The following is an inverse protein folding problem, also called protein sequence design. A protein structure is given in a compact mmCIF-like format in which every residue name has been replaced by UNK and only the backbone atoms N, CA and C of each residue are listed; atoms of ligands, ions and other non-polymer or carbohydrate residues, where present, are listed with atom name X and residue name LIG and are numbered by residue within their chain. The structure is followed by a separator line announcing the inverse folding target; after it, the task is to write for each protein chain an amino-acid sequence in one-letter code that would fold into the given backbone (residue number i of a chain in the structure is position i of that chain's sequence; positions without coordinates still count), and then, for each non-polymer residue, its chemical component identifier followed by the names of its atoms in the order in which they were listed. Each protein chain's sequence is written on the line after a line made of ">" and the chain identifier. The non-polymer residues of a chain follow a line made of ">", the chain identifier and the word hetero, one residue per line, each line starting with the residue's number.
data_IF_697160788495
#
_entry.id   IF_697160788495
#
_cell.length_a   1.000
_cell.length_b   1.000
_cell.length_c   1.000
_cell.angle_alpha   90.00
_cell.angle_beta   90.00
_cell.angle_gamma   90.00
#
_symmetry.space_group_name_H-M   'P 1'
#
loop_
_entity.id
_entity.type
_entity.pdbx_description
1 polymer ?
#
# COMPACT_ATOMS: atom_id res chain seq x y z
N UNK A 1 50.85 -34.18 19.12
CA UNK A 1 49.66 -33.37 19.51
C UNK A 1 50.02 -32.14 17.92
N UNK A 2 49.44 -32.42 17.15
CA UNK A 2 49.34 -31.26 16.08
C UNK A 2 48.32 -30.13 16.57
N UNK A 3 48.75 -29.09 16.57
CA UNK A 3 48.65 -27.71 16.98
C UNK A 3 48.13 -27.12 15.81
N UNK A 4 46.63 -27.29 15.32
CA UNK A 4 46.13 -26.70 14.28
C UNK A 4 45.79 -24.88 14.30
N UNK A 5 46.96 -24.59 14.08
CA UNK A 5 46.97 -23.02 14.13
C UNK A 5 45.87 -22.62 13.28
N UNK A 6 45.50 -21.43 13.94
CA UNK A 6 44.11 -20.62 13.29
C UNK A 6 44.88 -20.35 11.67
N UNK A 7 44.25 -20.47 10.56
CA UNK A 7 44.29 -20.28 9.28
C UNK A 7 43.26 -19.16 9.12
N UNK A 8 44.29 -17.96 9.50
CA UNK A 8 43.87 -16.72 9.44
C UNK A 8 43.95 -16.10 7.57
N UNK A 9 42.44 -15.68 6.96
CA UNK A 9 42.67 -15.59 5.68
C UNK A 9 43.80 -14.59 5.29
N UNK A 10 44.19 -14.53 4.59
CA UNK A 10 45.52 -13.24 4.30
C UNK A 10 44.58 -12.37 4.34
N UNK A 11 45.69 -11.12 4.50
CA UNK A 11 45.09 -9.81 4.30
C UNK A 11 44.65 -9.26 3.12
N UNK A 12 45.38 -9.73 1.55
CA UNK A 12 45.06 -9.66 0.68
C UNK A 12 43.57 -9.86 0.20
N UNK A 13 42.90 -11.15 0.75
CA UNK A 13 41.62 -12.07 0.86
C UNK A 13 40.58 -11.38 1.14
N UNK A 14 40.94 -10.90 2.62
CA UNK A 14 40.13 -10.02 3.31
C UNK A 14 39.65 -8.48 2.70
N UNK A 15 40.42 -7.97 2.07
CA UNK A 15 41.10 -6.42 1.42
C UNK A 15 40.18 -6.96 0.64
N UNK A 16 40.05 -7.91 -0.79
CA UNK A 16 39.35 -8.04 -1.78
C UNK A 16 37.88 -8.60 -1.38
N UNK A 17 37.77 -8.85 -0.37
CA UNK A 17 36.53 -9.79 0.34
C UNK A 17 35.39 -8.21 0.52
N UNK A 18 35.87 -7.41 1.25
CA UNK A 18 35.61 -5.99 1.50
C UNK A 18 34.91 -5.11 0.25
N UNK A 19 36.39 -5.32 -0.25
CA UNK A 19 35.79 -4.24 -1.75
C UNK A 19 34.77 -4.80 -2.69
N UNK A 20 34.75 -6.10 -2.79
CA UNK A 20 33.51 -6.83 -3.47
C UNK A 20 32.65 -6.27 -2.66
N UNK A 21 32.31 -6.77 -0.81
CA UNK A 21 30.95 -6.61 -0.92
C UNK A 21 30.36 -4.90 -0.95
N UNK A 22 31.42 -3.49 -0.81
CA UNK A 22 31.38 -2.43 -1.09
C UNK A 22 30.77 -2.27 -2.34
N UNK A 23 31.79 -2.90 -3.85
CA UNK A 23 30.94 -2.79 -4.84
C UNK A 23 29.61 -2.87 -4.91
N UNK A 24 29.22 -4.36 -4.77
CA UNK A 24 27.75 -5.20 -4.11
C UNK A 24 26.78 -3.82 -3.55
N UNK A 25 27.27 -3.40 -2.55
CA UNK A 25 26.70 -2.26 -1.99
C UNK A 25 26.38 -0.80 -2.77
N UNK A 26 27.29 -0.45 -3.68
CA UNK A 26 26.57 0.53 -4.30
C UNK A 26 25.97 0.38 -5.66
N UNK A 27 26.20 -1.15 -5.64
CA UNK A 27 24.63 -1.58 -7.05
C UNK A 27 23.67 -1.39 -6.69
N UNK A 28 23.60 -2.05 -4.89
CA UNK A 28 22.11 -2.31 -4.56
C UNK A 28 21.40 -0.92 -4.49
N UNK A 29 22.78 -0.01 -3.63
CA UNK A 29 21.95 1.36 -3.97
C UNK A 29 21.46 2.54 -4.71
N UNK A 30 22.29 1.90 -6.46
CA UNK A 30 21.91 2.40 -7.46
C UNK A 30 20.42 1.68 -7.73
N UNK A 31 20.38 0.56 -7.77
CA UNK A 31 19.27 -0.20 -8.07
C UNK A 31 18.13 0.45 -7.40
N UNK A 32 18.08 0.92 -6.34
CA UNK A 32 17.19 1.43 -5.27
C UNK A 32 16.52 2.71 -5.22
N UNK A 33 17.37 3.29 -6.00
CA UNK A 33 17.24 4.86 -6.67
C UNK A 33 16.44 4.57 -7.94
N UNK A 34 16.86 3.60 -8.70
CA UNK A 34 16.33 3.33 -9.86
C UNK A 34 15.02 2.94 -9.51
N UNK A 35 14.55 2.21 -8.49
CA UNK A 35 13.08 1.60 -8.35
C UNK A 35 12.27 2.78 -7.85
N UNK A 36 13.13 3.67 -6.91
CA UNK A 36 12.72 4.58 -6.35
C UNK A 36 11.62 5.86 -7.37
N UNK A 37 12.58 5.87 -8.66
CA UNK A 37 12.18 6.82 -9.46
C UNK A 37 11.14 6.45 -10.47
N UNK A 38 11.45 4.89 -10.72
CA UNK A 38 10.23 4.06 -11.38
C UNK A 38 8.64 4.30 -10.90
N UNK A 39 8.40 3.83 -9.49
CA UNK A 39 7.65 3.79 -8.20
C UNK A 39 7.04 5.17 -8.30
N UNK A 40 7.75 6.61 -8.13
CA UNK A 40 7.41 7.76 -8.26
C UNK A 40 6.72 8.29 -9.26
N UNK A 41 7.34 7.74 -10.79
CA UNK A 41 6.96 8.17 -11.85
C UNK A 41 5.58 6.98 -12.03
N UNK A 42 5.14 5.62 -11.29
CA UNK A 42 4.10 5.04 -11.80
C UNK A 42 2.74 5.37 -10.71
N UNK A 43 3.04 5.98 -9.70
CA UNK A 43 2.23 6.40 -8.50
C UNK A 43 1.68 7.78 -8.72
N UNK A 44 2.59 8.69 -9.62
CA UNK A 44 2.53 9.66 -10.11
C UNK A 44 1.52 9.97 -11.67
N UNK A 45 1.75 9.04 -12.54
CA UNK A 45 0.66 8.73 -13.70
C UNK A 45 -0.42 7.96 -12.93
N UNK A 46 -0.59 7.16 -12.04
CA UNK A 46 -2.31 6.71 -11.51
C UNK A 46 -2.69 7.95 -10.56
N UNK A 47 -2.06 8.60 -10.20
CA UNK A 47 -2.18 9.78 -9.74
C UNK A 47 -3.38 10.79 -10.61
N UNK A 48 -2.67 11.07 -12.15
CA UNK A 48 -3.03 11.89 -13.46
C UNK A 48 -4.60 11.30 -13.89
N UNK A 49 -4.74 9.95 -14.23
CA UNK A 49 -5.42 9.05 -14.30
C UNK A 49 -6.93 8.85 -13.63
N UNK A 50 -6.35 9.82 -12.63
CA UNK A 50 -7.96 9.51 -11.55
C UNK A 50 -9.31 9.99 -12.76
N UNK A 51 -9.10 10.87 -13.68
CA UNK A 51 -10.84 10.83 -14.11
C UNK A 51 -11.07 9.64 -14.98
N UNK A 52 -9.99 8.45 -15.68
CA UNK A 52 -10.04 7.20 -16.52
C UNK A 52 -10.64 6.63 -15.27
N UNK A 53 -9.91 6.28 -14.27
CA UNK A 53 -10.45 5.27 -12.91
C UNK A 53 -11.53 5.71 -12.50
N UNK A 54 -12.20 7.07 -12.17
CA UNK A 54 -13.38 7.56 -11.89
C UNK A 54 -14.35 7.32 -12.40
N UNK A 55 -14.40 7.63 -14.44
CA UNK A 55 -15.65 7.37 -15.06
C UNK A 55 -16.12 5.54 -15.41
N UNK A 56 -14.40 4.96 -15.08
CA UNK A 56 -15.04 3.49 -15.02
C UNK A 56 -15.59 2.87 -14.04
N UNK A 57 -15.40 3.72 -12.36
CA UNK A 57 -15.42 2.68 -11.59
C UNK A 57 -16.90 3.32 -10.94
N UNK A 58 -17.53 4.71 -10.69
CA UNK A 58 -17.87 5.01 -9.72
C UNK A 58 -19.20 4.99 -9.92
N UNK A 59 -19.98 4.60 -11.29
CA UNK A 59 -21.36 3.84 -11.02
C UNK A 59 -21.42 2.61 -10.13
N UNK A 60 -20.48 1.63 -10.02
CA UNK A 60 -19.94 0.02 -9.05
C UNK A 60 -19.79 1.32 -7.82
N UNK A 61 -19.46 2.24 -7.53
CA UNK A 61 -19.38 2.77 -6.15
C UNK A 61 -20.42 3.85 -5.71
N UNK A 62 -21.41 3.67 -6.19
CA UNK A 62 -22.43 4.54 -6.32
C UNK A 62 -23.53 3.36 -5.77
N UNK A 63 -23.64 2.74 -6.62
CA UNK A 63 -24.62 1.10 -6.61
C UNK A 63 -23.98 0.41 -5.36
N UNK A 64 -22.71 0.30 -4.51
CA UNK A 64 -22.23 -0.29 -3.77
C UNK A 64 -22.99 0.66 -2.59
N UNK A 65 -22.90 2.06 -2.75
CA UNK A 65 -23.21 2.90 -1.52
C UNK A 65 -24.94 3.02 -1.42
N UNK A 66 -25.62 2.93 -2.51
CA UNK A 66 -27.39 2.46 -2.16
C UNK A 66 -27.60 1.54 -1.44
N UNK A 67 -27.06 -0.03 -1.93
CA UNK A 67 -26.89 -1.02 -1.22
C UNK A 67 -26.57 -1.48 -0.19
N UNK A 68 -25.50 -0.75 0.38
CA UNK A 68 -25.42 -0.38 1.79
C UNK A 68 -26.22 0.90 2.37
N UNK A 69 -27.29 0.80 2.24
CA UNK A 69 -27.93 1.53 2.83
C UNK A 69 -27.17 2.92 2.95
N UNK A 70 -26.15 3.64 2.31
CA UNK A 70 -24.82 5.02 2.92
C UNK A 70 -25.49 5.72 2.25
N UNK A 71 -26.11 5.78 1.07
CA UNK A 71 -26.76 6.97 0.79
C UNK A 71 -28.42 6.73 -0.18
N UNK A 72 -29.13 7.43 -0.02
CA UNK A 72 -30.41 7.26 -0.78
C UNK A 72 -30.67 8.23 -1.99
N UNK A 73 -30.67 7.81 -3.14
CA UNK A 73 -31.19 8.65 -4.52
C UNK A 73 -32.17 9.74 -4.15
N UNK A 74 -32.36 10.68 -4.72
CA UNK A 74 -33.04 11.58 -4.66
C UNK A 74 -33.29 12.32 -6.11
N UNK A 75 -34.80 11.83 -6.56
CA UNK A 75 -34.97 12.38 -8.25
C UNK A 75 -33.84 14.01 -8.30
N UNK A 76 -33.60 14.12 -9.40
CA UNK A 76 -33.04 15.02 -10.01
C UNK A 76 -31.56 15.66 -9.20
N UNK A 77 -31.32 15.07 -8.31
CA UNK A 77 -29.97 15.20 -7.93
C UNK A 77 -28.80 14.04 -8.56
N UNK A 78 -27.39 15.16 -8.32
CA UNK A 78 -26.37 14.32 -8.48
C UNK A 78 -25.97 13.09 -7.53
N UNK A 79 -25.26 12.24 -7.74
CA UNK A 79 -25.30 10.99 -6.82
C UNK A 79 -24.29 11.13 -5.48
N UNK A 80 -23.78 9.92 -5.24
CA UNK A 80 -23.33 10.97 -3.60
C UNK A 80 -22.33 11.49 -3.73
N UNK A 81 -21.82 12.17 -2.98
CA UNK A 81 -21.07 12.95 -2.65
C UNK A 81 -19.46 11.87 -2.05
N UNK A 82 -18.25 12.29 -2.03
CA UNK A 82 -17.21 11.54 -1.17
C UNK A 82 -17.32 11.55 -0.13
N UNK A 83 -17.16 10.97 0.49
CA UNK A 83 -16.71 11.17 2.36
C UNK A 83 -15.68 12.27 2.81
N UNK A 84 -15.75 13.41 3.19
CA UNK A 84 -14.75 14.53 3.46
C UNK A 84 -13.62 13.45 4.20
N UNK A 85 -13.48 12.99 4.66
CA UNK A 85 -12.26 12.29 5.30
C UNK A 85 -11.16 11.20 4.35
N UNK A 86 -12.10 11.09 3.11
CA UNK A 86 -11.29 10.04 2.16
C UNK A 86 -10.74 11.13 0.85
N UNK A 87 -11.51 12.31 0.98
CA UNK A 87 -11.10 13.85 0.19
C UNK A 87 -9.30 14.57 0.55
N UNK A 88 -9.18 14.56 1.90
CA UNK A 88 -8.09 14.57 2.79
C UNK A 88 -6.66 14.97 1.65
N UNK A 89 -6.67 13.67 1.16
CA UNK A 89 -5.66 13.46 0.08
C UNK A 89 -5.43 12.93 -1.11
N UNK A 90 -6.13 13.87 -2.37
CA UNK A 90 -6.81 13.94 -3.31
C UNK A 90 -6.48 13.09 -4.31
N UNK A 91 -5.10 12.64 -4.47
CA UNK A 91 -4.49 11.81 -5.11
C UNK A 91 -3.94 10.44 -4.02
N UNK A 92 -3.91 9.98 -3.70
CA UNK A 92 -3.81 8.26 -2.64
C UNK A 92 -3.02 7.70 -3.79
N UNK A 93 -1.61 8.65 -3.96
CA UNK A 93 -0.54 7.41 -4.71
C UNK A 93 -0.53 6.65 -4.21
N UNK A 94 -0.35 6.34 -3.26
CA UNK A 94 -0.06 4.39 -2.82
C UNK A 94 -0.82 3.26 -3.06
N UNK A 95 -2.00 3.92 -3.74
CA UNK A 95 -3.16 2.72 -4.37
C UNK A 95 -2.64 2.56 -5.49
N UNK A 96 -2.10 3.44 -6.17
CA UNK A 96 -1.36 2.92 -7.87
C UNK A 96 -1.18 1.19 -7.95
N UNK A 97 -0.77 0.10 -7.00
CA UNK A 97 -0.49 -1.11 -7.42
C UNK A 97 -2.15 -1.39 -7.92
N UNK A 98 -3.18 -0.78 -7.70
CA UNK A 98 -4.31 -1.66 -7.69
C UNK A 98 -5.36 -0.90 -9.05
N UNK A 99 -4.93 -0.12 -9.53
CA UNK A 99 -5.05 1.18 -10.72
C UNK A 99 -6.35 0.68 -11.16
N UNK A 100 -7.09 1.52 -9.78
CA UNK A 100 -8.70 1.55 -9.73
C UNK A 100 -8.66 2.75 -9.29
N UNK A 101 -10.31 3.87 -8.94
CA UNK A 101 -10.73 4.59 -8.07
C UNK A 101 -10.52 4.60 -6.97
N UNK A 102 -9.39 5.17 -5.96
CA UNK A 102 -9.12 5.13 -5.22
C UNK A 102 -10.00 5.21 -3.82
N UNK A 103 -11.50 6.11 -4.03
CA UNK A 103 -12.07 6.06 -3.37
C UNK A 103 -13.31 4.43 -2.81
N UNK A 104 -13.11 3.97 -3.76
CA UNK A 104 -13.55 2.58 -4.37
C UNK A 104 -12.91 1.62 -3.56
N UNK A 105 -11.08 2.09 -3.55
CA UNK A 105 -10.73 1.01 -2.75
C UNK A 105 -10.73 1.06 -1.40
N UNK A 106 -11.08 2.08 -1.05
CA UNK A 106 -10.46 2.71 0.62
C UNK A 106 -11.70 2.56 1.08
N UNK A 107 -13.19 2.21 0.17
CA UNK A 107 -14.53 1.73 0.64
C UNK A 107 -14.30 0.05 1.07
N UNK A 108 -13.73 -0.30 -0.05
CA UNK A 108 -13.69 -2.00 -0.08
C UNK A 108 -12.88 -1.95 1.16
N UNK A 109 -11.63 -1.82 1.76
CA UNK A 109 -10.94 -1.89 2.46
C UNK A 109 -11.47 -1.21 3.91
N UNK A 110 -12.20 -0.45 3.78
CA UNK A 110 -13.47 0.26 5.16
C UNK A 110 -14.12 -1.60 5.13
N UNK A 111 -14.66 -2.27 4.53
CA UNK A 111 -15.73 -3.42 4.37
C UNK A 111 -14.93 -4.42 4.78
N UNK A 112 -14.26 -4.45 4.26
CA UNK A 112 -12.86 -5.55 4.66
C UNK A 112 -12.36 -5.92 6.25
N UNK A 113 -12.45 -4.89 7.15
CA UNK A 113 -11.76 -4.14 7.80
C UNK A 113 -13.27 -4.22 8.63
N UNK A 114 -14.29 -4.05 8.58
CA UNK A 114 -15.53 -4.14 9.55
C UNK A 114 -15.85 -5.08 9.10
N UNK A 115 -15.34 -6.46 8.77
CA UNK A 115 -15.83 -8.00 8.84
C UNK A 115 -14.61 -8.94 9.95
N UNK A 116 -13.81 -8.03 10.70
CA UNK A 116 -13.03 -8.60 11.45
C UNK A 116 -13.72 -7.75 12.97
N UNK A 117 -13.74 -8.76 13.79
CA UNK A 117 -13.93 -8.60 15.09
C UNK A 117 -13.17 -7.18 15.55
N UNK A 118 -13.97 -6.24 16.27
CA UNK A 118 -13.54 -5.10 17.06
C UNK A 118 -12.52 -5.78 17.94
N UNK A 119 -11.51 -4.40 18.34
CA UNK A 119 -10.13 -4.84 18.89
C UNK A 119 -9.27 -6.38 18.94
N UNK A 120 -9.50 -6.81 17.88
CA UNK A 120 -8.49 -7.87 17.08
C UNK A 120 -7.50 -7.47 16.18
N UNK A 121 -5.93 -7.86 16.71
CA UNK A 121 -4.72 -7.48 15.31
C UNK A 121 -5.74 -7.80 14.27
N UNK A 122 -5.60 -6.84 13.07
CA UNK A 122 -6.15 -7.26 11.62
C UNK A 122 -4.64 -6.80 10.76
N UNK A 123 -3.55 -7.94 10.33
CA UNK A 123 -2.24 -7.78 9.76
C UNK A 123 -2.85 -6.76 8.59
N UNK A 124 -1.61 -6.19 8.07
CA UNK A 124 -1.61 -5.29 7.12
C UNK A 124 -1.33 -6.24 5.53
N UNK A 125 -0.68 -7.01 5.95
CA UNK A 125 -0.05 -8.33 4.66
C UNK A 125 -1.73 -8.46 4.07
N UNK A 126 -2.34 -8.85 5.26
CA UNK A 126 -3.51 -9.67 4.71
C UNK A 126 -4.45 -8.83 4.24
N UNK A 127 -5.05 -7.93 4.60
CA UNK A 127 -5.31 -6.44 4.33
C UNK A 127 -4.61 -6.49 2.84
N UNK A 128 -3.71 -6.32 2.38
CA UNK A 128 -3.31 -6.04 0.92
C UNK A 128 -4.29 -6.95 0.24
N UNK A 129 -3.60 -8.60 0.98
CA UNK A 129 -3.71 -9.80 -0.20
C UNK A 129 -5.13 -9.44 -0.22
N UNK A 130 -6.09 -9.61 0.27
CA UNK A 130 -7.94 -9.19 0.75
C UNK A 130 -8.03 -8.73 -0.93
N UNK A 131 -7.47 -6.70 -0.67
CA UNK A 131 -7.68 -5.65 -2.04
C UNK A 131 -7.04 -6.49 -3.20
N UNK A 132 -5.64 -7.11 -3.27
CA UNK A 132 -5.40 -7.90 -4.18
C UNK A 132 -6.01 -9.01 -5.11
N UNK A 133 -7.10 -9.90 -4.52
CA UNK A 133 -8.05 -10.58 -4.70
C UNK A 133 -9.26 -9.87 -5.09
N UNK A 134 -9.47 -8.57 -4.82
CA UNK A 134 -10.38 -8.10 -5.36
C UNK A 134 -10.41 -7.40 -6.83
N UNK A 135 -9.17 -6.72 -6.52
CA UNK A 135 -8.75 -6.05 -7.79
C UNK A 135 -7.67 -6.28 -8.89
N UNK A 136 -7.02 -7.12 -8.64
CA UNK A 136 -5.73 -7.78 -9.27
C UNK A 136 -4.81 -6.59 -8.56
N UNK A 137 -3.23 -6.88 -8.87
CA UNK A 137 -2.06 -5.84 -9.37
C UNK A 137 -1.62 -5.88 -10.57
N UNK A 138 -0.95 -4.33 -10.51
CA UNK A 138 -0.56 -4.01 -11.98
C UNK A 138 0.44 -4.95 -12.17
N UNK A 139 0.79 -5.52 -13.53
CA UNK A 139 2.12 -6.15 -13.61
C UNK A 139 3.09 -5.39 -13.55
N UNK A 140 3.45 -4.05 -13.75
CA UNK A 140 4.34 -3.33 -13.48
C UNK A 140 4.72 -3.17 -11.50
N UNK A 141 3.92 -3.11 -10.83
CA UNK A 141 3.77 -3.45 -9.21
C UNK A 141 4.20 -4.46 -9.43
N UNK A 142 4.08 -5.90 -9.51
CA UNK A 142 4.22 -7.20 -9.63
C UNK A 142 6.07 -7.53 -9.97
N UNK A 143 6.47 -6.76 -11.04
CA UNK A 143 7.44 -6.68 -11.73
C UNK A 143 8.52 -5.94 -10.23
N UNK A 144 8.52 -4.59 -10.08
CA UNK A 144 9.37 -3.82 -9.34
C UNK A 144 9.08 -4.34 -8.05
N UNK A 145 7.99 -4.67 -7.43
CA UNK A 145 7.72 -5.41 -6.01
C UNK A 145 9.02 -6.79 -6.14
N UNK A 146 8.79 -7.44 -6.64
CA UNK A 146 10.19 -8.63 -7.08
C UNK A 146 11.37 -8.19 -6.84
N UNK A 147 12.10 -7.32 -7.97
CA UNK A 147 13.12 -6.61 -7.94
C UNK A 147 13.22 -5.68 -6.37
N UNK A 148 12.87 -5.30 -5.56
CA UNK A 148 12.52 -4.33 -4.21
C UNK A 148 13.00 -5.55 -3.43
N UNK A 149 12.27 -6.42 -3.27
CA UNK A 149 12.69 -7.20 -2.33
C UNK A 149 13.61 -8.95 -1.84
N UNK A 150 14.21 -8.41 -3.60
CA UNK A 150 15.18 -9.09 -3.63
C UNK A 150 16.88 -8.54 -3.51
N UNK A 151 16.50 -6.35 -2.88
CA UNK A 151 17.17 -5.81 -2.48
C UNK A 151 17.17 -6.44 -0.85
N UNK A 152 16.55 -6.73 -0.27
CA UNK A 152 16.26 -6.83 1.46
C UNK A 152 16.53 -5.57 1.95
N UNK A 153 16.46 -4.34 2.09
CA UNK A 153 16.71 -3.02 2.42
C UNK A 153 15.52 -2.15 2.88
N UNK A 154 15.46 -1.44 3.94
CA UNK A 154 14.53 -0.62 4.50
C UNK A 154 14.37 0.51 3.24
N UNK A 155 13.43 1.41 2.52
CA UNK A 155 13.16 2.35 1.55
C UNK A 155 12.68 3.52 1.91
N UNK A 156 13.11 4.56 1.64
CA UNK A 156 12.26 5.89 1.87
C UNK A 156 10.62 6.10 1.02
N UNK A 157 10.43 5.24 0.23
CA UNK A 157 9.39 5.34 -0.29
C UNK A 157 8.48 3.83 -0.13
N UNK A 158 8.75 3.10 0.84
CA UNK A 158 8.13 1.94 1.36
C UNK A 158 6.68 2.28 0.94
N UNK A 159 5.60 3.12 1.34
CA UNK A 159 4.44 3.27 1.61
C UNK A 159 3.75 3.43 0.03
N UNK A 160 5.00 3.37 -1.13
CA UNK A 160 4.28 3.42 -2.04
C UNK A 160 4.77 1.70 -3.05
N UNK A 161 5.32 0.98 -2.34
CA UNK A 161 5.77 -0.09 -2.61
C UNK A 161 5.50 -1.56 -1.93
N UNK A 162 5.49 -1.23 -0.42
CA UNK A 162 6.14 -2.20 0.19
C UNK A 162 4.51 -2.36 0.95
N UNK A 163 3.96 -3.76 1.23
CA UNK A 163 2.22 -3.97 1.21
C UNK A 163 2.02 -3.33 2.42
N UNK A 164 2.33 -3.67 3.25
CA UNK A 164 2.24 -3.53 4.80
C UNK A 164 2.14 -2.00 4.91
N UNK A 165 3.14 -1.08 4.48
CA UNK A 165 3.47 0.55 4.41
C UNK A 165 1.99 0.91 3.26
N UNK A 166 1.86 0.34 2.56
CA UNK A 166 0.89 0.73 1.62
C UNK A 166 -0.54 0.87 2.60
N UNK A 167 -1.16 -0.39 2.94
CA UNK A 167 -1.94 -0.70 3.85
C UNK A 167 -2.06 0.48 4.88
N UNK A 168 -0.90 0.84 5.59
CA UNK A 168 -1.01 1.66 6.96
C UNK A 168 -1.28 2.71 6.44
N UNK A 169 -0.50 3.29 5.39
CA UNK A 169 -0.88 4.55 5.15
C UNK A 169 -2.37 5.10 3.89
N UNK A 170 -2.66 3.94 3.92
CA UNK A 170 -4.03 4.23 3.56
C UNK A 170 -5.49 3.97 4.63
N UNK A 171 -4.68 3.61 5.44
CA UNK A 171 -5.72 3.58 6.65
C UNK A 171 -5.57 4.67 7.56
N UNK A 172 -4.74 5.74 7.53
CA UNK A 172 -4.63 7.27 8.10
C UNK A 172 -5.99 7.86 7.80
N UNK A 173 -6.76 7.77 6.48
CA UNK A 173 -7.68 8.83 7.02
C UNK A 173 -8.58 7.96 7.84
N UNK A 174 -8.87 6.91 8.41
CA UNK A 174 -10.31 6.01 9.14
C UNK A 174 -9.58 6.02 10.70
N UNK A 175 -8.05 6.22 10.88
CA UNK A 175 -7.41 6.63 11.99
C UNK A 175 -7.33 7.96 12.32
N UNK A 176 -7.58 8.65 11.77
CA UNK A 176 -7.40 10.55 11.92
C UNK A 176 -9.21 9.84 12.59
N UNK A 177 -10.01 9.60 12.47
CA UNK A 177 -11.62 9.24 12.78
C UNK A 177 -11.39 8.92 13.79
N UNK A 178 -10.40 8.01 14.32
CA UNK A 178 -10.07 6.95 15.24
C UNK A 178 -11.02 5.69 15.60
N UNK A 179 -11.38 5.51 14.05
CA UNK A 179 -12.08 4.32 13.89
C UNK A 179 -11.18 3.54 13.61
N UNK A 180 -9.60 3.19 13.55
CA UNK A 180 -8.53 2.26 13.68
C UNK A 180 -7.68 2.87 14.28
N UNK A 181 -7.01 1.95 15.43
CA UNK A 181 -5.87 2.36 16.01
C UNK A 181 -4.96 1.35 15.32
N UNK A 182 -3.83 2.46 14.45
CA UNK A 182 -2.25 1.57 13.63
C UNK A 182 -1.43 1.15 14.57
N UNK A 183 -0.93 0.26 14.27
CA UNK A 183 0.10 -0.46 15.02
C UNK A 183 1.43 -1.31 13.97
N UNK A 184 2.50 -1.41 14.72
CA UNK A 184 3.54 -1.30 13.60
C UNK A 184 3.28 -2.57 12.23
N UNK A 185 2.53 -3.27 12.38
CA UNK A 185 2.33 -4.66 11.87
C UNK A 185 0.88 -5.26 11.67
N UNK A 186 -0.40 -4.18 12.01
CA UNK A 186 -1.63 -4.56 12.42
C UNK A 186 -2.43 -3.34 12.46
N UNK A 187 -3.70 -3.63 11.84
CA UNK A 187 -4.77 -2.42 12.62
C UNK A 187 -4.86 -2.97 13.84
N UNK A 188 -6.32 -2.18 14.56
CA UNK A 188 -7.39 -2.45 15.07
C UNK A 188 -8.01 -1.56 14.52
N UNK A 189 -9.85 -2.38 14.50
CA UNK A 189 -11.19 -1.35 14.26
C UNK A 189 -11.80 -1.19 15.77
N UNK A 190 -11.94 -0.07 15.87
CA UNK A 190 -11.93 0.01 17.12
C UNK A 190 -13.92 0.65 17.14
N UNK A 191 -14.19 1.11 15.83
CA UNK A 191 -15.95 1.01 15.28
C UNK A 191 -15.90 0.88 13.86
N UNK A 192 -17.12 0.91 13.42
CA UNK A 192 -17.57 0.64 11.53
C UNK A 192 -17.28 1.35 11.00
N UNK A 193 -15.95 1.82 10.35
CA UNK A 193 -15.23 2.43 9.00
C UNK A 193 -16.13 2.50 8.11
N UNK A 194 -17.23 1.56 8.00
CA UNK A 194 -18.42 1.95 6.96
C UNK A 194 -19.60 2.60 7.19
N UNK A 195 -19.66 2.95 8.39
CA UNK A 195 -20.83 3.82 8.74
C UNK A 195 -20.27 5.36 9.09
N UNK A 196 -19.24 5.16 8.74
CA UNK A 196 -18.10 7.02 8.79
C UNK A 196 -18.22 7.04 7.17
N UNK A 197 -18.83 5.99 5.68
CA UNK A 197 -18.57 6.50 4.56
C UNK A 197 -20.29 7.27 4.44
N UNK A 198 -21.01 6.93 5.40
CA UNK A 198 -22.31 7.66 4.97
C UNK A 198 -22.69 8.96 4.39
N UNK A 199 -23.42 9.40 3.31
CA UNK A 199 -24.06 10.74 3.02
C UNK A 199 -25.14 11.10 2.84
#
# INVERSE_FOLDING_TARGET
>A
MHCSWLKHPSVEASIQKRRNQYILELINIDKLRHIKEKVETLASEYSNEYDTFFKANYSFWKEWMIKRRLFTPVLGKKGPSFPRHLKMNRKHKQLWPFQTFHILVLSTLAEIIDSYPINKPIYYRDLFMELAQHYGLSEQYQTILKEFKSLNRPSSFDELIDEESIIEKSLEPYAMLELVLLRKDHAKRKDSLVSSLKV
#
